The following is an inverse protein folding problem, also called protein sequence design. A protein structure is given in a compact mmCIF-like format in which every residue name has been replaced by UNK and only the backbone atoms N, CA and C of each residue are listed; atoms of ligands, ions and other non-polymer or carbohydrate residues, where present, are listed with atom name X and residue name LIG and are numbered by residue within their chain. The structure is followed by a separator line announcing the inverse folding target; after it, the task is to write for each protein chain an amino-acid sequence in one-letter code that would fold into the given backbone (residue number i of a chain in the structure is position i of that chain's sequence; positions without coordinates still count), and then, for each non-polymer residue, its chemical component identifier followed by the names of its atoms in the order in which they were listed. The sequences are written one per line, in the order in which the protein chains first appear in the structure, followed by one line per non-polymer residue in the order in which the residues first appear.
data_IF_154035679253
#
_entry.id   IF_154035679253
#
_cell.length_a   1.000
_cell.length_b   1.000
_cell.length_c   1.000
_cell.angle_alpha   90.00
_cell.angle_beta   90.00
_cell.angle_gamma   90.00
#
_symmetry.space_group_name_H-M   'P 1'
#
loop_
_entity.id
_entity.type
_entity.pdbx_description
1 polymer ?
#
# COMPACT_ATOMS: atom_id res chain seq x y z
N UNK A 1 -6.86 25.31 13.34
CA UNK A 1 -6.12 24.32 13.64
C UNK A 1 -6.93 23.79 14.82
N UNK A 2 -6.68 22.30 13.95
CA UNK A 2 -8.58 21.15 14.33
C UNK A 2 -7.86 21.04 15.79
N UNK A 3 -8.43 20.86 16.96
CA UNK A 3 -8.31 20.82 18.06
C UNK A 3 -8.45 19.39 18.30
N UNK A 4 -7.39 18.51 18.47
CA UNK A 4 -7.24 17.03 18.59
C UNK A 4 -8.29 16.43 20.37
N UNK A 5 -9.02 15.77 19.79
CA UNK A 5 -9.66 15.32 21.31
C UNK A 5 -8.99 14.53 22.18
N UNK A 6 -9.03 15.02 23.41
CA UNK A 6 -8.51 14.22 24.47
C UNK A 6 -9.33 13.18 25.21
N UNK A 7 -8.57 12.19 25.58
CA UNK A 7 -9.85 10.89 26.20
C UNK A 7 -8.95 11.04 27.68
N UNK A 8 -9.79 10.90 28.63
CA UNK A 8 -9.55 10.50 30.14
C UNK A 8 -9.64 9.24 30.32
N UNK A 9 -8.55 8.10 30.83
CA UNK A 9 -8.92 6.93 30.76
C UNK A 9 -8.07 6.73 31.95
N UNK A 10 -8.55 5.45 32.55
CA UNK A 10 -8.08 5.01 33.88
C UNK A 10 -8.91 3.52 34.34
N UNK A 11 -8.24 2.86 34.42
CA UNK A 11 -6.52 3.26 34.83
C UNK A 11 -5.94 3.08 34.01
N UNK A 12 -4.45 4.51 33.80
CA UNK A 12 -3.58 4.69 32.38
C UNK A 12 -3.07 2.94 31.87
N UNK A 13 -3.27 3.79 30.64
CA UNK A 13 -2.61 2.21 29.59
C UNK A 13 -1.13 1.48 29.98
N UNK A 14 -0.42 2.70 30.05
CA UNK A 14 1.16 2.46 30.22
C UNK A 14 1.54 3.64 31.33
N UNK A 15 2.74 3.72 32.10
CA UNK A 15 3.52 4.61 32.17
C UNK A 15 4.67 5.21 31.58
N UNK A 16 5.15 4.50 30.29
CA UNK A 16 6.11 4.82 29.25
C UNK A 16 5.73 5.47 28.27
N UNK A 17 6.76 5.64 27.63
CA UNK A 17 6.35 7.12 26.40
C UNK A 17 6.48 6.18 25.11
N UNK A 18 6.50 5.30 25.62
CA UNK A 18 6.29 4.23 24.15
C UNK A 18 5.03 3.19 24.22
N UNK A 19 4.57 2.52 23.48
CA UNK A 19 4.05 1.30 23.38
C UNK A 19 4.08 0.91 22.14
N UNK A 20 4.38 -0.48 22.18
CA UNK A 20 4.43 -1.37 21.03
C UNK A 20 3.29 -2.54 20.68
N UNK A 21 2.80 -2.79 19.44
CA UNK A 21 1.76 -3.27 19.40
C UNK A 21 2.36 -4.73 18.50
N UNK A 22 2.11 -5.90 18.97
CA UNK A 22 2.66 -7.07 17.87
C UNK A 22 3.52 -7.71 18.72
N UNK A 23 4.27 -7.64 19.65
CA UNK A 23 4.61 -8.31 20.25
C UNK A 23 5.60 -9.18 20.07
N UNK A 24 7.25 -9.18 20.00
CA UNK A 24 8.10 -9.85 20.59
C UNK A 24 9.76 -8.76 21.01
N UNK A 25 10.19 -9.26 22.42
CA UNK A 25 10.99 -8.52 22.86
C UNK A 25 11.96 -7.69 23.23
N UNK A 26 12.33 -6.88 21.68
CA UNK A 26 13.07 -5.70 21.47
C UNK A 26 12.76 -4.31 21.38
N UNK A 27 11.99 -4.64 20.13
CA UNK A 27 10.74 -3.36 19.30
C UNK A 27 11.88 -2.58 18.71
N UNK A 28 12.85 -3.46 18.04
CA UNK A 28 14.23 -3.31 17.46
C UNK A 28 13.93 -3.19 15.94
N UNK A 29 12.52 -3.81 15.61
CA UNK A 29 11.96 -3.26 14.38
C UNK A 29 10.86 -3.19 14.34
N UNK A 30 10.61 -1.70 14.31
CA UNK A 30 9.15 -1.22 13.92
C UNK A 30 8.92 -0.34 13.16
N UNK A 31 7.39 0.52 12.93
CA UNK A 31 7.25 1.20 12.60
C UNK A 31 5.94 2.43 13.21
N UNK A 32 5.77 3.97 12.92
CA UNK A 32 5.28 4.46 14.00
C UNK A 32 4.23 4.53 13.16
N UNK A 33 2.38 4.58 13.94
CA UNK A 33 1.48 4.90 14.19
C UNK A 33 1.03 5.94 14.41
N UNK A 34 1.66 6.40 15.55
CA UNK A 34 0.59 7.58 16.29
C UNK A 34 1.14 7.59 17.52
N UNK A 35 0.17 8.27 18.14
CA UNK A 35 0.41 8.79 19.65
C UNK A 35 -0.97 8.63 20.20
N UNK A 36 -1.08 7.94 21.50
CA UNK A 36 -2.28 7.89 22.05
C UNK A 36 -2.32 9.41 22.20
N UNK A 37 -4.25 9.26 21.90
CA UNK A 37 -5.04 10.63 22.45
C UNK A 37 -5.15 11.07 24.08
N UNK A 38 -4.72 10.03 25.05
CA UNK A 38 -4.77 10.32 26.01
C UNK A 38 -4.47 11.53 26.62
N UNK A 39 -5.48 11.74 27.62
CA UNK A 39 -4.71 13.69 28.36
C UNK A 39 -3.42 13.09 29.41
N UNK A 40 -2.58 13.84 29.19
CA UNK A 40 -0.86 13.90 29.92
C UNK A 40 -0.18 13.99 29.13
N UNK A 41 0.67 12.69 29.18
CA UNK A 41 2.32 12.74 28.79
C UNK A 41 1.80 11.87 27.37
N UNK A 42 2.47 12.39 26.45
CA UNK A 42 2.66 12.16 24.83
C UNK A 42 2.99 10.78 24.86
N UNK A 43 2.39 9.50 24.52
CA UNK A 43 2.46 8.07 24.36
C UNK A 43 2.82 7.60 22.67
N UNK A 44 4.16 7.60 22.31
CA UNK A 44 4.75 7.31 20.74
C UNK A 44 3.43 5.56 21.32
N UNK A 45 2.90 5.31 20.08
CA UNK A 45 2.75 3.88 19.58
C UNK A 45 3.12 3.53 18.15
N UNK A 46 4.15 2.59 18.26
CA UNK A 46 4.99 1.88 17.41
C UNK A 46 4.24 0.55 17.25
N UNK A 47 3.81 -0.57 15.44
CA UNK A 47 3.93 -1.75 15.52
C UNK A 47 5.08 -2.54 15.42
N UNK A 48 5.41 -3.46 16.10
CA UNK A 48 6.31 -4.57 15.58
C UNK A 48 6.39 -4.87 14.29
N UNK A 49 7.83 -5.45 13.75
CA UNK A 49 7.81 -5.56 12.70
C UNK A 49 8.64 -7.14 12.86
N UNK A 50 8.88 -7.72 13.76
CA UNK A 50 9.77 -8.76 14.17
C UNK A 50 9.48 -9.86 14.08
N UNK A 51 8.06 -10.08 13.54
CA UNK A 51 7.68 -11.11 12.69
C UNK A 51 6.51 -11.22 11.98
N UNK A 52 6.02 -11.96 11.46
CA UNK A 52 4.81 -11.94 10.09
C UNK A 52 3.40 -11.74 10.95
N UNK A 53 2.66 -10.46 10.81
CA UNK A 53 1.15 -10.47 11.13
C UNK A 53 0.48 -10.20 9.85
N UNK A 54 -0.80 -10.72 10.05
CA UNK A 54 -2.18 -10.36 9.39
C UNK A 54 -2.72 -9.39 10.34
N UNK A 55 -2.71 -8.08 9.48
CA UNK A 55 -3.48 -6.73 10.00
C UNK A 55 -4.66 -6.39 9.33
N UNK A 56 -5.43 -6.15 9.90
CA UNK A 56 -7.33 -5.61 9.08
C UNK A 56 -7.44 -4.71 9.52
N UNK A 57 -7.22 -3.09 8.64
CA UNK A 57 -7.66 -1.91 9.55
C UNK A 57 -9.44 -1.79 8.86
N UNK A 58 -10.35 -1.35 10.14
CA UNK A 58 -11.89 -1.04 9.60
C UNK A 58 -11.82 0.10 10.28
N UNK A 59 -13.53 0.29 9.72
CA UNK A 59 -14.06 1.68 10.41
C UNK A 59 -15.01 2.41 9.03
N UNK A 60 -16.18 3.17 9.58
CA UNK A 60 -17.15 4.27 8.62
C UNK A 60 -16.10 4.95 7.43
N UNK A 61 -17.02 5.00 6.79
CA UNK A 61 -16.04 6.28 5.64
C UNK A 61 -15.99 7.30 5.91
N UNK A 62 -14.66 8.16 5.82
CA UNK A 62 -13.64 9.02 6.42
C UNK A 62 -13.71 8.72 7.60
N UNK A 63 -13.14 7.83 8.00
CA UNK A 63 -12.72 7.64 9.59
C UNK A 63 -11.20 6.97 9.26
N UNK A 64 -10.80 7.63 8.71
CA UNK A 64 -9.27 7.75 8.01
C UNK A 64 -8.55 6.16 7.83
N UNK A 65 -9.34 5.03 7.34
CA UNK A 65 -8.51 3.95 6.97
C UNK A 65 -7.62 3.83 6.03
N UNK A 66 -7.45 4.61 5.25
CA UNK A 66 -6.30 4.80 3.79
C UNK A 66 -5.20 5.49 4.93
N UNK A 67 -5.50 7.00 5.69
CA UNK A 67 -4.48 7.08 6.32
C UNK A 67 -3.49 6.51 7.05
N UNK A 68 -4.35 5.74 7.68
CA UNK A 68 -3.83 4.74 8.26
C UNK A 68 -2.57 3.55 7.94
N UNK A 69 -3.36 3.56 6.67
CA UNK A 69 -2.66 2.40 5.59
C UNK A 69 -1.03 3.24 5.06
N UNK A 70 -1.33 4.14 4.99
CA UNK A 70 -0.33 5.32 4.17
C UNK A 70 0.58 6.00 5.49
N UNK A 71 0.31 5.82 6.46
CA UNK A 71 1.62 6.29 7.61
C UNK A 71 1.95 4.83 7.74
N UNK A 72 1.54 3.37 7.84
CA UNK A 72 1.98 2.15 7.84
C UNK A 72 3.56 1.83 6.85
N UNK A 73 2.75 2.43 5.98
CA UNK A 73 3.11 2.02 4.46
C UNK A 73 4.33 2.83 4.11
N UNK A 74 4.51 4.26 4.63
CA UNK A 74 5.49 5.47 4.71
C UNK A 74 6.58 4.59 5.85
N UNK A 75 6.40 3.93 6.49
CA UNK A 75 7.37 3.61 7.70
C UNK A 75 7.68 2.35 7.14
N UNK A 76 7.30 1.09 6.14
CA UNK A 76 7.95 0.43 5.57
C UNK A 76 8.37 0.64 4.43
N UNK A 77 8.55 1.94 3.95
CA UNK A 77 9.63 2.14 2.63
C UNK A 77 10.18 2.97 2.90
N UNK A 78 10.90 2.95 3.52
CA UNK A 78 11.66 4.60 4.58
C UNK A 78 13.08 3.64 3.99
N UNK A 79 13.92 4.87 3.17
CA UNK A 79 15.34 4.57 2.44
C UNK A 79 16.55 4.25 3.66
N UNK A 80 16.13 5.24 4.47
CA UNK A 80 17.51 4.58 5.91
C UNK A 80 17.01 3.50 6.67
N UNK A 81 17.80 2.50 7.09
CA UNK A 81 17.21 1.60 8.14
C UNK A 81 16.77 2.01 9.55
N UNK A 82 16.73 3.32 10.12
CA UNK A 82 16.41 4.10 11.03
C UNK A 82 16.05 5.05 11.12
N UNK A 83 14.87 5.73 10.90
CA UNK A 83 14.37 6.88 10.94
C UNK A 83 13.06 7.02 12.23
N UNK A 84 12.78 8.48 11.98
CA UNK A 84 11.65 8.90 12.88
C UNK A 84 10.32 8.26 12.85
N UNK A 85 10.08 7.64 11.74
CA UNK A 85 8.89 7.05 11.44
C UNK A 85 8.92 5.94 11.48
N UNK A 86 10.45 4.65 11.83
CA UNK A 86 10.47 3.58 11.60
C UNK A 86 11.76 3.14 12.24
N UNK A 87 12.06 1.76 12.40
CA UNK A 87 13.58 1.22 12.51
C UNK A 87 13.10 -0.22 11.34
N UNK A 88 14.02 -0.62 10.13
CA UNK A 88 13.81 -1.59 9.82
C UNK A 88 15.21 -2.09 9.49
N UNK A 89 15.62 -2.93 9.97
CA UNK A 89 17.16 -3.58 9.40
C UNK A 89 17.65 -5.18 8.49
N UNK A 90 16.18 -5.19 8.59
CA UNK A 90 16.11 -6.68 7.39
C UNK A 90 15.78 -5.76 6.11
N UNK A 91 16.41 -6.84 5.11
CA UNK A 91 15.79 -6.45 3.78
C UNK A 91 14.09 -6.77 3.78
N UNK A 92 13.58 -5.75 3.52
CA UNK A 92 11.95 -6.29 3.14
C UNK A 92 11.75 -5.18 1.69
N UNK A 93 10.16 -5.66 1.62
CA UNK A 93 9.72 -5.72 0.08
C UNK A 93 7.96 -5.07 0.75
N UNK A 94 7.84 -3.84 0.18
CA UNK A 94 6.27 -3.65 0.24
C UNK A 94 5.48 -3.48 -0.88
N UNK A 95 4.81 -4.49 -1.22
CA UNK A 95 3.65 -4.49 -2.01
C UNK A 95 2.24 -4.04 -1.94
N UNK A 96 1.91 -2.63 -2.48
CA UNK A 96 0.67 -2.01 -2.46
C UNK A 96 -0.35 -2.82 -3.61
N UNK A 97 -1.52 -2.82 -3.63
CA UNK A 97 -2.37 -2.68 -4.82
C UNK A 97 -3.33 -1.58 -4.37
N UNK A 98 -3.27 -0.31 -4.73
CA UNK A 98 -4.06 0.71 -4.58
C UNK A 98 -5.16 0.82 -5.95
N UNK A 99 -6.34 -0.38 -5.45
CA UNK A 99 -7.32 -0.11 -6.49
C UNK A 99 -7.71 1.58 -6.41
N UNK A 100 -7.79 2.42 -5.46
CA UNK A 100 -8.44 3.76 -5.75
C UNK A 100 -7.11 4.89 -6.24
N UNK A 101 -6.43 4.57 -6.49
CA UNK A 101 -5.21 5.37 -6.89
C UNK A 101 -4.95 6.73 -6.31
N UNK A 102 -5.24 6.94 -5.02
CA UNK A 102 -4.90 8.09 -3.75
C UNK A 102 -3.82 7.65 -3.06
N UNK A 103 -2.87 6.80 -3.48
CA UNK A 103 -1.01 6.36 -3.13
C UNK A 103 0.07 7.18 -3.61
N UNK A 104 -0.45 7.20 -5.40
CA UNK A 104 0.29 7.78 -6.09
C UNK A 104 1.21 8.60 -5.54
N UNK A 105 1.04 9.97 -5.12
CA UNK A 105 1.23 10.90 -4.35
C UNK A 105 2.66 10.30 -3.59
N UNK A 106 2.77 9.17 -2.78
CA UNK A 106 3.92 8.96 -1.78
C UNK A 106 5.00 8.88 -2.00
N UNK A 107 5.40 9.43 -3.37
CA UNK A 107 6.86 9.76 -4.09
C UNK A 107 7.02 11.19 -3.97
N UNK A 108 6.01 12.19 -3.53
CA UNK A 108 6.27 13.24 -3.13
C UNK A 108 6.70 13.71 -2.19
N UNK A 109 7.95 14.55 -1.44
CA UNK A 109 8.08 14.57 -0.31
C UNK A 109 7.52 15.85 0.54
N UNK A 110 7.59 15.77 1.48
CA UNK A 110 6.72 17.18 2.51
C UNK A 110 8.05 18.09 2.41
N UNK A 111 7.77 19.45 2.11
CA UNK A 111 8.70 20.37 1.89
C UNK A 111 7.90 21.54 2.95
N UNK A 112 8.39 22.04 3.67
CA UNK A 112 8.23 23.52 3.95
C UNK A 112 8.27 24.49 2.73
N UNK A 113 9.17 24.22 2.12
CA UNK A 113 9.83 25.15 1.37
C UNK A 113 8.76 25.52 -0.32
N UNK A 114 7.70 24.36 -0.64
CA UNK A 114 7.11 24.28 -1.42
C UNK A 114 6.17 24.74 -1.45
N UNK A 115 5.96 25.08 -3.26
CA UNK A 115 5.13 26.42 -3.63
C UNK A 115 3.59 25.88 -3.46
N UNK A 116 3.62 24.69 -3.06
CA UNK A 116 2.00 24.41 -3.10
C UNK A 116 1.65 24.25 -0.85
N UNK A 117 0.30 25.20 -1.64
CA UNK A 117 -0.16 25.48 0.19
C UNK A 117 -0.43 24.67 0.54
N UNK A 118 -0.91 22.80 0.41
CA UNK A 118 -0.82 21.86 0.80
C UNK A 118 0.14 21.45 1.56
N UNK A 119 1.07 21.44 1.03
CA UNK A 119 2.61 20.75 1.41
C UNK A 119 3.00 21.56 2.61
N UNK A 120 2.73 23.10 2.49
CA UNK A 120 3.14 24.01 3.47
C UNK A 120 1.93 23.98 4.97
N UNK A 121 0.72 23.75 4.87
CA UNK A 121 -0.22 23.31 6.06
C UNK A 121 0.18 21.97 6.42
N UNK A 122 0.30 21.21 5.64
CA UNK A 122 0.85 19.58 6.37
C UNK A 122 2.42 19.65 6.84
N UNK A 123 3.28 20.72 6.80
CA UNK A 123 4.54 20.63 7.03
C UNK A 123 4.81 21.51 8.36
N UNK A 124 3.58 22.46 8.41
CA UNK A 124 2.89 23.34 9.63
C UNK A 124 2.31 22.44 10.82
N UNK A 125 1.55 20.95 10.22
CA UNK A 125 1.16 20.49 11.03
C UNK A 125 2.14 19.23 11.48
N UNK A 126 3.11 19.14 10.97
CA UNK A 126 4.36 18.13 11.41
C UNK A 126 5.22 18.36 12.35
N UNK A 127 5.39 19.83 12.86
CA UNK A 127 6.00 20.66 13.65
C UNK A 127 5.42 20.04 15.35
N UNK A 128 4.14 19.79 15.13
CA UNK A 128 3.66 19.22 16.65
C UNK A 128 3.64 17.43 17.19
N UNK A 129 4.84 17.38 15.73
CA UNK A 129 5.06 15.40 16.03
C UNK A 129 6.55 15.93 15.93
N UNK A 130 7.37 14.31 16.65
CA UNK A 130 8.12 14.12 16.59
C UNK A 130 9.00 13.05 15.90
N UNK A 131 8.66 13.12 14.85
CA UNK A 131 8.72 13.24 13.13
C UNK A 131 8.99 14.24 11.93
N UNK A 132 10.16 13.91 11.27
CA UNK A 132 10.29 14.62 10.11
C UNK A 132 10.33 14.11 8.85
N UNK A 133 10.15 14.58 7.60
CA UNK A 133 9.93 14.02 6.25
C UNK A 133 11.51 13.17 6.10
N UNK A 134 11.01 12.22 5.58
CA UNK A 134 11.70 10.92 5.55
C UNK A 134 11.96 10.32 3.80
N UNK A 135 12.95 10.03 3.09
CA UNK A 135 12.69 10.21 1.91
C UNK A 135 12.21 8.53 1.86
N UNK A 136 11.58 8.28 0.76
CA UNK A 136 10.95 6.62 0.89
C UNK A 136 11.56 6.41 -0.58
N UNK A 137 12.13 5.08 -0.37
CA UNK A 137 12.20 3.74 -1.65
C UNK A 137 10.80 3.35 -2.10
N UNK A 138 10.16 4.11 -3.11
CA UNK A 138 8.68 3.73 -3.45
C UNK A 138 9.41 3.92 -5.04
N UNK A 139 8.47 2.79 -5.77
CA UNK A 139 7.76 2.87 -6.81
C UNK A 139 6.67 2.44 -7.07
N UNK A 140 5.76 4.21 -7.63
CA UNK A 140 4.86 3.99 -8.09
C UNK A 140 5.07 3.24 -9.89
N UNK A 141 3.78 2.22 -10.37
CA UNK A 141 3.40 1.62 -11.09
C UNK A 141 1.99 1.62 -11.30
N UNK A 142 1.76 2.52 -13.09
CA UNK A 142 0.51 3.26 -13.36
C UNK A 142 0.06 2.59 -14.81
N UNK A 143 -1.25 2.03 -14.76
CA UNK A 143 -1.30 1.29 -16.19
C UNK A 143 -1.35 2.35 -17.45
N UNK A 144 -0.92 1.54 -18.64
CA UNK A 144 -0.93 1.71 -20.02
C UNK A 144 -1.77 3.06 -20.18
N UNK A 145 -1.77 4.05 -20.49
CA UNK A 145 -3.02 4.88 -21.21
C UNK A 145 -3.46 5.95 -19.90
N UNK A 146 -2.73 5.36 -18.77
CA UNK A 146 -3.31 6.43 -17.88
C UNK A 146 -2.37 7.67 -17.78
N UNK A 147 -3.18 9.11 -17.98
CA UNK A 147 -2.50 10.01 -17.37
C UNK A 147 -1.88 10.43 -16.25
N UNK A 148 -0.20 10.01 -16.51
CA UNK A 148 0.81 10.31 -14.99
C UNK A 148 0.95 11.62 -14.84
N UNK A 149 0.85 12.24 -13.44
CA UNK A 149 0.98 12.84 -13.08
C UNK A 149 2.17 13.63 -12.50
N UNK A 150 3.36 12.50 -12.56
CA UNK A 150 4.46 12.36 -12.94
C UNK A 150 5.43 11.72 -13.62
N UNK A 151 6.61 12.24 -13.80
CA UNK A 151 7.43 11.64 -15.12
C UNK A 151 8.27 10.24 -14.51
N UNK A 152 8.19 10.02 -13.55
CA UNK A 152 8.96 8.91 -12.66
C UNK A 152 8.01 7.82 -12.32
N UNK A 153 6.52 7.48 -12.83
CA UNK A 153 5.53 6.80 -12.81
C UNK A 153 6.26 5.82 -13.48
N UNK A 154 6.69 4.41 -13.65
CA UNK A 154 6.22 3.50 -14.32
C UNK A 154 4.75 2.74 -14.80
N UNK A 155 5.51 1.92 -16.07
CA UNK A 155 3.84 2.12 -16.79
C UNK A 155 3.49 0.59 -16.70
N UNK A 156 2.37 0.01 -16.15
CA UNK A 156 1.89 -1.05 -15.71
C UNK A 156 1.46 -1.92 -16.78
N UNK A 157 1.38 -3.01 -17.20
CA UNK A 157 1.24 -3.59 -18.61
C UNK A 157 1.11 -5.38 -17.92
N UNK A 158 -0.07 -5.95 -18.45
CA UNK A 158 0.05 -6.98 -18.05
C UNK A 158 0.06 -7.59 -19.46
N UNK A 159 1.16 -9.39 -19.56
CA UNK A 159 0.73 -9.54 -21.18
C UNK A 159 -0.48 -10.39 -21.21
N UNK A 160 -1.12 -9.72 -22.17
CA UNK A 160 -2.13 -10.92 -22.78
C UNK A 160 -1.79 -12.81 -22.69
N UNK A 161 -1.00 -12.89 -22.96
CA UNK A 161 -0.21 -14.15 -23.60
C UNK A 161 -0.05 -15.44 -21.83
N UNK A 162 -0.19 -14.27 -20.88
CA UNK A 162 0.29 -14.98 -19.29
C UNK A 162 -1.57 -15.26 -18.93
N UNK A 163 -2.24 -14.98 -19.74
CA UNK A 163 -3.58 -15.12 -19.37
C UNK A 163 -3.67 -16.74 -19.34
N UNK A 164 -4.82 -17.54 -18.51
CA UNK A 164 -5.72 -18.52 -18.85
C UNK A 164 -6.14 -18.24 -19.18
N UNK A 165 -7.22 -19.55 -19.83
CA UNK A 165 -8.40 -19.46 -20.13
C UNK A 165 -9.71 -18.79 -19.42
N UNK A 166 -8.87 -19.28 -17.87
CA UNK A 166 -9.99 -18.74 -16.54
C UNK A 166 -9.91 -17.73 -16.67
N UNK A 167 -8.63 -16.69 -16.62
CA UNK A 167 -8.71 -15.48 -16.60
C UNK A 167 -9.05 -14.55 -17.48
N UNK A 168 -9.49 -15.27 -18.72
CA UNK A 168 -10.22 -14.18 -20.03
C UNK A 168 -11.85 -14.92 -19.67
N UNK A 169 -12.26 -15.73 -18.79
CA UNK A 169 -13.24 -16.25 -18.86
C UNK A 169 -13.90 -14.93 -17.74
N UNK A 170 -13.17 -15.00 -16.61
CA UNK A 170 -13.42 -13.59 -15.71
C UNK A 170 -13.32 -12.09 -16.10
N UNK A 171 -12.42 -12.04 -16.83
CA UNK A 171 -12.85 -10.93 -17.28
C UNK A 171 -13.73 -10.53 -18.32
N UNK A 172 -14.11 -11.80 -19.08
CA UNK A 172 -15.29 -11.51 -20.32
C UNK A 172 -16.75 -11.82 -19.53
N UNK A 173 -16.66 -12.09 -17.69
CA UNK A 173 -17.77 -12.69 -17.30
C UNK A 173 -18.59 -14.14 -17.70
N UNK A 174 -18.00 -14.97 -18.73
CA UNK A 174 -18.25 -16.03 -18.64
C UNK A 174 -17.57 -17.41 -17.90
N UNK A 175 -18.67 -18.05 -17.59
CA UNK A 175 -18.05 -19.48 -16.96
C UNK A 175 -17.53 -19.87 -17.46
N UNK A 176 -16.42 -20.83 -17.69
CA UNK A 176 -15.38 -21.49 -18.69
C UNK A 176 -16.25 -23.49 -18.91
N UNK A 177 -16.53 -23.74 -17.97
CA UNK A 177 -17.15 -24.99 -17.80
C UNK A 177 -18.59 -24.76 -17.56
N UNK A 178 -19.63 -24.13 -17.50
CA UNK A 178 -21.24 -24.16 -17.82
C UNK A 178 -21.88 -23.35 -18.94
N UNK A 179 -21.11 -21.89 -19.13
CA UNK A 179 -21.25 -21.31 -20.38
C UNK A 179 -20.79 -21.35 -22.11
N UNK A 180 -21.91 -21.88 -22.72
CA UNK A 180 -21.53 -22.41 -23.60
C UNK A 180 -20.59 -21.33 -24.30
N UNK A 181 -21.02 -20.17 -24.43
CA UNK A 181 -19.50 -19.03 -24.70
C UNK A 181 -18.44 -19.44 -23.69
N UNK A 182 -18.07 -19.81 -22.81
CA UNK A 182 -17.08 -20.11 -21.91
C UNK A 182 -16.49 -21.25 -22.37
N UNK A 183 -16.63 -22.33 -23.05
CA UNK A 183 -16.55 -23.29 -23.14
C UNK A 183 -16.69 -23.31 -24.99
N UNK A 184 -16.78 -22.88 -25.75
CA UNK A 184 -16.24 -22.23 -27.02
C UNK A 184 -14.86 -21.44 -26.35
N UNK A 185 -14.91 -20.49 -25.61
CA UNK A 185 -13.43 -20.00 -25.34
C UNK A 185 -12.10 -20.62 -24.59
N UNK A 186 -12.75 -21.52 -23.73
CA UNK A 186 -11.86 -22.45 -23.76
C UNK A 186 -11.18 -23.41 -24.47
N UNK A 187 -11.74 -23.75 -25.48
CA UNK A 187 -11.82 -24.64 -26.71
C UNK A 187 -10.77 -24.08 -27.34
N UNK A 188 -11.07 -22.72 -27.67
CA UNK A 188 -10.08 -21.79 -28.55
C UNK A 188 -8.97 -21.25 -27.56
N UNK A 189 -9.03 -21.07 -26.92
CA UNK A 189 -7.43 -21.33 -25.80
C UNK A 189 -6.54 -22.34 -25.63
N UNK A 190 -7.04 -24.05 -25.73
CA UNK A 190 -6.20 -24.73 -26.20
C UNK A 190 -5.78 -24.87 -27.55
N UNK A 191 -6.28 -24.69 -28.19
CA UNK A 191 -5.93 -25.27 -29.81
C UNK A 191 -5.16 -23.87 -30.39
N UNK A 192 -5.17 -22.44 -29.40
CA UNK A 192 -4.11 -21.29 -29.83
C UNK A 192 -2.83 -21.42 -29.09
N UNK A 193 -2.98 -22.19 -27.52
CA UNK A 193 -1.91 -22.32 -26.19
C UNK A 193 -1.20 -23.67 -26.83
N UNK A 194 -1.82 -25.05 -26.62
CA UNK A 194 -1.71 -26.05 -26.31
C UNK A 194 -1.61 -26.55 -27.30
N UNK A 195 -2.27 -27.02 -28.16
CA UNK A 195 -2.49 -28.26 -29.21
C UNK A 195 -1.83 -27.27 -30.70
N UNK A 196 -2.01 -26.04 -30.91
CA UNK A 196 -2.21 -25.70 -32.25
C UNK A 196 -3.01 -25.65 -32.99
N UNK A 197 -3.15 -24.49 -34.63
CA UNK A 197 -4.29 -25.19 -35.08
C UNK A 197 -3.55 -24.14 -36.61
N UNK A 198 -4.60 -24.51 -37.63
CA UNK A 198 -4.58 -24.25 -39.09
C UNK A 198 -5.49 -23.24 -39.58
N UNK A 199 -5.14 -22.24 -40.31
CA UNK A 199 -6.00 -21.35 -41.20
C UNK A 199 -6.70 -22.03 -42.94
N UNK A 200 -5.75 -23.34 -43.01
CA UNK A 200 -6.20 -24.18 -43.82
C UNK A 200 -4.83 -23.61 -45.15
N UNK A 201 -4.55 -23.04 -45.17
CA UNK A 201 -3.02 -22.52 -45.94
C UNK A 201 -1.57 -22.77 -44.97
N UNK A 202 -1.65 -22.45 -43.46
CA UNK A 202 -0.46 -22.39 -42.89
C UNK A 202 -0.86 -23.12 -41.73
N UNK A 203 0.19 -24.08 -40.90
CA UNK A 203 -0.25 -24.39 -39.64
C UNK A 203 0.91 -24.05 -38.27
N UNK A 204 -0.27 -23.47 -37.59
CA UNK A 204 0.67 -23.03 -36.66
C UNK A 204 0.82 -23.95 -34.97
N UNK A 205 2.23 -23.81 -34.91
CA UNK A 205 2.08 -25.41 -33.59
C UNK A 205 1.77 -24.45 -32.34
N UNK A 206 1.84 -24.76 -30.98
CA UNK A 206 1.76 -24.09 -30.03
C UNK A 206 2.89 -23.06 -29.43
#
# INVERSE_FOLDING_TARGET
MITMKKFTVKPRLTHGRRILIGNHDEGKEHVFLGRLAEAGQLVRVDFDLSIPHVVAIFGKRGSGKSYTLGSFLEGLCTREPETTISAITKTRAALLFDTLGIFQWLDVPLSPSSPQKLLQEQALAQRGWDIRSEPLDVQIWAPRGTTSSSRQHKEFTINCADFTASDWGYLFGVDILQDRMGQLLNDAYEKVVNEGWSDGSHTYPP
#
